data_IF_070681165207
#
_entry.id   IF_070681165207
#
_cell.length_a   1.000
_cell.length_b   1.000
_cell.length_c   1.000
_cell.angle_alpha   90.00
_cell.angle_beta   90.00
_cell.angle_gamma   90.00
#
_symmetry.space_group_name_H-M   'P 1'
#
loop_
_entity.id
_entity.type
_entity.pdbx_description
1 polymer ?
#
# COMPACT_ATOMS: atom_id res chain seq x y z
N UNK A 1 9.63 -15.02 -6.39
CA UNK A 1 9.11 -13.72 -6.88
C UNK A 1 9.56 -13.70 -8.55
N UNK A 2 8.67 -13.56 -9.24
CA UNK A 2 8.85 -13.89 -11.16
C UNK A 2 9.78 -12.61 -11.00
N UNK A 3 10.49 -12.55 -11.96
CA UNK A 3 11.18 -11.40 -12.74
C UNK A 3 10.62 -10.74 -13.01
N UNK A 4 9.23 -10.89 -14.06
CA UNK A 4 8.35 -9.91 -14.48
C UNK A 4 7.71 -9.32 -13.44
N UNK A 5 7.52 -9.80 -12.28
CA UNK A 5 6.86 -8.83 -11.11
C UNK A 5 7.91 -7.31 -10.87
N UNK A 6 9.00 -8.13 -10.84
CA UNK A 6 9.69 -6.55 -11.00
C UNK A 6 10.35 -5.75 -11.92
N UNK A 7 10.12 -5.81 -13.12
CA UNK A 7 9.94 -5.04 -13.69
C UNK A 7 8.74 -3.75 -13.81
N UNK A 8 7.37 -4.45 -13.53
CA UNK A 8 6.22 -3.41 -13.77
C UNK A 8 6.59 -2.85 -12.65
N UNK A 9 6.95 -3.34 -11.60
CA UNK A 9 6.91 -2.23 -9.92
C UNK A 9 7.92 -1.22 -10.29
N UNK A 10 8.95 -1.23 -11.08
CA UNK A 10 9.95 -0.19 -11.61
C UNK A 10 9.81 0.18 -12.99
N UNK A 11 8.57 0.41 -13.74
CA UNK A 11 8.37 0.73 -14.65
C UNK A 11 9.89 0.18 -15.63
N UNK A 12 9.92 -0.82 -15.67
CA UNK A 12 10.42 -1.45 -16.90
C UNK A 12 9.89 -1.49 -17.92
N UNK A 13 9.82 -1.36 -19.22
CA UNK A 13 9.17 -1.63 -20.37
C UNK A 13 9.78 -2.49 -20.87
N UNK A 14 11.00 -2.46 -20.87
CA UNK A 14 12.44 -3.26 -21.94
C UNK A 14 13.05 -3.65 -21.09
N UNK A 15 13.44 -5.16 -21.06
CA UNK A 15 15.00 -5.39 -20.24
C UNK A 15 16.08 -4.99 -20.80
N UNK A 16 16.76 -4.04 -19.73
CA UNK A 16 18.21 -3.54 -20.19
C UNK A 16 19.13 -5.08 -20.29
N UNK A 17 20.01 -4.50 -21.44
CA UNK A 17 20.86 -5.30 -21.56
C UNK A 17 22.19 -5.21 -20.59
N UNK A 18 22.25 -6.33 -19.78
CA UNK A 18 23.41 -6.31 -18.87
C UNK A 18 22.83 -6.52 -17.54
N UNK A 19 23.65 -6.07 -16.34
CA UNK A 19 22.96 -6.02 -14.71
C UNK A 19 22.36 -4.70 -14.51
N UNK A 20 20.98 -4.99 -13.89
CA UNK A 20 20.76 -3.53 -13.99
C UNK A 20 20.24 -3.68 -12.16
N UNK A 21 20.30 -3.03 -11.60
CA UNK A 21 20.24 -2.29 -10.36
C UNK A 21 18.90 -1.42 -10.02
N UNK A 22 18.05 -1.52 -8.90
CA UNK A 22 17.49 -0.82 -8.72
C UNK A 22 17.85 0.34 -8.09
N UNK A 23 17.51 1.35 -8.00
CA UNK A 23 17.61 2.40 -6.95
C UNK A 23 18.05 2.24 -5.52
N UNK A 24 17.39 1.54 -5.05
CA UNK A 24 17.90 1.33 -3.93
C UNK A 24 19.40 0.48 -3.40
N UNK A 25 19.49 -0.07 -4.53
CA UNK A 25 20.57 -1.60 -4.68
C UNK A 25 21.82 -0.52 -5.11
N UNK A 26 21.35 -0.09 -5.95
CA UNK A 26 22.37 1.52 -6.31
C UNK A 26 23.04 2.39 -5.63
N UNK A 27 21.90 2.91 -4.17
CA UNK A 27 22.59 3.67 -3.51
C UNK A 27 23.27 3.03 -2.38
N UNK A 28 23.19 1.11 -2.08
CA UNK A 28 23.40 0.79 -0.86
C UNK A 28 22.90 0.90 0.02
N UNK A 29 21.30 1.07 0.12
CA UNK A 29 20.63 1.14 1.16
C UNK A 29 19.60 0.11 1.39
N UNK A 30 19.25 -0.03 2.64
CA UNK A 30 17.77 -0.87 2.99
C UNK A 30 16.92 -0.16 3.48
N UNK A 31 16.28 0.69 3.41
CA UNK A 31 15.32 1.29 3.90
C UNK A 31 14.25 1.07 4.73
N UNK A 32 13.33 2.04 5.63
CA UNK A 32 12.25 0.85 5.87
C UNK A 32 11.05 1.68 5.15
N UNK A 33 9.83 0.80 5.19
CA UNK A 33 8.80 1.10 4.60
C UNK A 33 7.84 1.57 5.18
N UNK A 34 7.17 2.99 4.97
CA UNK A 34 6.53 3.66 5.48
C UNK A 34 5.17 3.10 5.99
N UNK A 35 5.14 2.08 5.06
CA UNK A 35 3.58 1.41 5.48
C UNK A 35 3.52 0.19 6.01
N UNK A 36 4.73 -0.71 5.96
CA UNK A 36 4.61 -1.91 6.45
C UNK A 36 5.92 -2.18 7.47
N UNK A 37 5.83 -2.83 8.47
CA UNK A 37 7.15 -3.26 9.15
C UNK A 37 8.01 -4.00 8.24
N UNK A 38 7.79 -5.13 6.99
CA UNK A 38 8.58 -5.61 6.00
C UNK A 38 9.74 -4.85 5.62
N UNK A 39 10.87 -5.29 5.49
CA UNK A 39 12.15 -4.98 4.95
C UNK A 39 12.12 -5.51 3.44
N UNK A 40 13.24 -4.86 2.34
CA UNK A 40 13.32 -5.31 1.23
C UNK A 40 12.29 -5.28 0.14
N UNK A 41 12.46 -6.20 -0.91
CA UNK A 41 11.46 -6.04 -2.25
C UNK A 41 11.31 -5.01 -3.06
N UNK A 42 10.04 -4.44 -4.06
CA UNK A 42 10.51 -3.26 -4.65
C UNK A 42 10.09 -2.49 -4.02
N UNK A 43 10.97 -1.12 -3.84
CA UNK A 43 10.60 0.22 -3.14
C UNK A 43 11.22 0.91 -4.43
N UNK A 44 10.08 2.26 -3.85
CA UNK A 44 10.47 3.69 -4.71
C UNK A 44 10.12 4.73 -3.02
N UNK A 45 10.47 6.10 -3.73
CA UNK A 45 10.81 6.90 -2.50
C UNK A 45 9.10 7.47 -3.14
N UNK A 46 9.35 8.20 -1.75
CA UNK A 46 8.01 9.32 -1.45
C UNK A 46 8.57 10.18 -2.03
N UNK A 47 7.27 11.48 -2.51
CA UNK A 47 7.44 12.65 -2.47
C UNK A 47 7.96 13.10 -2.19
N UNK A 48 8.97 12.98 -0.68
CA UNK A 48 9.66 14.12 -0.17
C UNK A 48 11.23 13.64 -0.57
N UNK A 49 11.12 12.29 -0.99
CA UNK A 49 12.22 11.78 -1.69
C UNK A 49 13.26 11.17 -0.50
N UNK A 50 13.28 11.50 0.59
CA UNK A 50 14.01 10.32 2.15
C UNK A 50 13.15 9.97 2.21
N UNK A 51 12.03 9.32 2.62
CA UNK A 51 11.20 8.23 2.80
C UNK A 51 10.96 7.37 2.01
N UNK A 52 10.70 5.71 2.07
CA UNK A 52 10.22 4.85 0.65
C UNK A 52 8.99 4.46 1.26
N UNK A 53 8.84 3.42 0.20
CA UNK A 53 7.53 2.36 0.47
C UNK A 53 7.23 1.36 -0.62
N UNK A 54 7.20 0.12 -0.55
CA UNK A 54 6.63 -0.57 -1.44
C UNK A 54 6.16 -0.39 -2.37
N UNK A 55 6.04 -0.23 -3.56
CA UNK A 55 5.54 -0.44 -5.31
C UNK A 55 4.17 -1.27 -4.48
N UNK A 56 3.97 -2.37 -4.27
CA UNK A 56 2.87 -3.19 -3.70
C UNK A 56 2.26 -2.63 -2.37
N UNK A 57 2.66 -2.11 -1.49
CA UNK A 57 1.62 -1.19 -0.59
C UNK A 57 1.04 0.08 -1.80
N UNK A 58 1.92 0.64 -2.57
CA UNK A 58 1.42 1.78 -2.79
C UNK A 58 0.19 1.47 -3.56
N UNK A 59 0.26 0.42 -4.33
CA UNK A 59 -0.97 -0.40 -5.34
C UNK A 59 -2.32 -0.83 -4.54
N UNK A 60 -1.87 -0.82 -3.13
CA UNK A 60 -3.19 -1.69 -2.63
C UNK A 60 -3.32 -0.94 -1.57
N UNK A 61 -2.95 -0.08 -0.93
CA UNK A 61 -3.73 0.67 0.21
C UNK A 61 -4.51 1.67 -0.90
N UNK A 62 -5.75 2.16 -0.69
CA UNK A 62 -6.37 2.92 -1.56
C UNK A 62 -6.14 4.57 -1.38
N UNK A 63 -5.84 4.81 -0.26
CA UNK A 63 -5.43 6.75 0.25
C UNK A 63 -4.44 6.68 -0.52
N UNK A 64 -3.49 5.56 -0.65
CA UNK A 64 -2.34 6.10 -1.42
C UNK A 64 -1.73 5.88 -2.83
N UNK A 65 -0.66 6.94 -3.57
CA UNK A 65 -1.34 6.91 -5.14
C UNK A 65 0.09 6.82 -5.49
N UNK A 66 0.07 6.84 -6.72
CA UNK A 66 1.67 6.64 -7.50
C UNK A 66 1.47 7.52 -8.33
N UNK A 67 2.60 8.67 -8.35
CA UNK A 67 2.69 10.40 -8.69
C UNK A 67 3.03 10.11 -10.33
N UNK A 68 3.95 9.36 -10.91
CA UNK A 68 4.02 8.63 -12.18
C UNK A 68 3.53 7.54 -12.46
N UNK A 69 2.84 6.51 -12.89
CA UNK A 69 2.52 5.39 -13.63
C UNK A 69 3.69 4.48 -13.80
N UNK A 70 4.07 5.28 -15.14
CA UNK A 70 5.13 4.80 -15.82
C UNK A 70 6.34 4.54 -15.39
N UNK A 71 6.72 5.41 -14.61
CA UNK A 71 8.17 5.76 -13.44
C UNK A 71 8.05 4.85 -12.03
N UNK A 72 6.34 4.52 -12.00
CA UNK A 72 6.24 4.08 -10.47
C UNK A 72 6.20 4.40 -9.60
N UNK A 73 6.50 6.36 -9.71
CA UNK A 73 7.08 6.61 -8.31
C UNK A 73 6.88 8.53 -9.06
N UNK A 74 6.86 8.98 -8.05
CA UNK A 74 6.99 8.59 -6.81
C UNK A 74 5.76 8.19 -5.53
N UNK A 75 5.92 7.82 -4.42
CA UNK A 75 4.75 7.28 -4.16
C UNK A 75 4.17 8.67 -3.08
N UNK A 76 2.67 9.05 -3.40
CA UNK A 76 2.30 9.99 -2.90
C UNK A 76 0.94 9.63 -1.82
N UNK A 77 0.40 10.43 -1.35
CA UNK A 77 -0.33 10.71 -0.75
C UNK A 77 -0.53 9.79 0.70
N UNK A 78 0.43 9.22 1.06
CA UNK A 78 0.21 8.64 2.52
C UNK A 78 -0.21 9.10 3.65
N UNK A 79 -0.33 10.60 3.60
CA UNK A 79 -0.91 11.53 4.82
C UNK A 79 -1.89 11.92 4.47
N UNK A 80 -3.28 10.76 3.29
CA UNK A 80 -4.08 11.05 3.55
C UNK A 80 -5.25 9.66 4.35
N UNK A 81 -3.90 8.60 4.54
CA UNK A 81 -4.24 7.85 5.32
C UNK A 81 -4.85 8.30 6.90
N UNK A 82 -6.47 8.20 6.73
CA UNK A 82 -6.91 8.58 8.22
C UNK A 82 -5.67 8.60 9.27
N UNK A 83 -5.61 9.52 10.29
CA UNK A 83 -4.97 9.02 11.98
C UNK A 83 -6.46 9.04 12.60
N UNK A 84 -6.85 7.86 13.09
CA UNK A 84 -7.79 8.12 14.41
C UNK A 84 -7.43 9.37 15.58
N UNK A 85 -7.76 10.54 15.54
CA UNK A 85 -7.77 11.26 16.40
C UNK A 85 -9.03 11.08 17.73
N UNK A 86 -8.25 10.79 18.33
CA UNK A 86 -10.00 10.87 19.56
C UNK A 86 -11.03 12.21 19.93
N UNK A 87 -11.71 12.28 18.81
CA UNK A 87 -12.16 13.61 18.50
C UNK A 87 -13.37 13.72 19.80
N UNK A 88 -12.27 14.49 21.05
CA UNK A 88 -13.83 14.99 22.07
C UNK A 88 -14.31 16.09 21.57
N UNK A 89 -15.50 15.57 20.81
CA UNK A 89 -16.40 16.72 20.57
C UNK A 89 -17.08 16.94 21.49
N UNK A 90 -17.18 17.92 22.34
CA UNK A 90 -17.77 18.28 23.39
C UNK A 90 -19.67 18.13 22.65
N UNK A 91 -20.63 17.43 22.90
CA UNK A 91 -22.50 17.47 23.39
C UNK A 91 -22.66 17.91 22.04
N UNK A 92 -23.19 17.40 21.11
CA UNK A 92 -24.66 16.76 21.26
C UNK A 92 -24.55 15.19 20.46
N UNK A 93 -25.90 14.22 20.93
CA UNK A 93 -26.07 13.28 19.95
C UNK A 93 -26.73 13.44 18.68
N UNK A 94 -25.79 13.38 17.65
CA UNK A 94 -26.98 13.46 16.46
C UNK A 94 -25.46 12.64 15.09
N UNK A 95 -26.22 11.49 14.53
CA UNK A 95 -25.65 10.56 13.81
C UNK A 95 -24.39 9.62 14.24
N UNK A 96 -23.96 8.40 14.69
CA UNK A 96 -23.78 6.98 14.12
C UNK A 96 -22.88 7.23 13.04
N UNK A 97 -21.98 8.14 12.87
CA UNK A 97 -20.95 8.11 11.99
C UNK A 97 -19.93 6.97 12.25
N UNK A 98 -20.43 5.99 11.55
CA UNK A 98 -19.65 4.37 11.58
C UNK A 98 -18.52 4.61 11.62
N UNK A 99 -17.98 4.65 12.80
CA UNK A 99 -16.15 4.72 13.31
C UNK A 99 -15.61 3.43 12.91
N UNK A 100 -15.22 3.76 11.38
CA UNK A 100 -13.85 3.12 10.73
C UNK A 100 -12.74 3.32 11.53
N UNK A 101 -11.92 1.92 12.00
CA UNK A 101 -10.64 1.90 12.59
C UNK A 101 -9.76 2.64 11.22
N UNK A 102 -8.97 3.42 12.19
CA UNK A 102 -7.89 3.97 11.41
C UNK A 102 -6.93 2.69 10.82
N UNK A 103 -6.15 2.77 9.27
CA UNK A 103 -5.68 1.74 9.08
C UNK A 103 -4.06 1.29 9.72
N UNK A 104 -3.80 2.49 10.34
CA UNK A 104 -3.01 2.91 11.37
C UNK A 104 -2.84 1.70 12.75
N UNK A 105 -4.04 1.63 13.23
CA UNK A 105 -4.75 1.31 14.45
C UNK A 105 -5.06 -0.45 14.48
N UNK A 106 -4.71 -0.50 13.46
CA UNK A 106 -5.28 -2.25 12.96
C UNK A 106 -4.27 -2.95 13.01
N UNK A 107 -4.62 -4.29 13.83
CA UNK A 107 -3.57 -5.03 13.95
C UNK A 107 -3.33 -6.30 12.97
N UNK A 108 -1.99 -6.20 12.36
CA UNK A 108 -1.81 -7.51 11.36
C UNK A 108 -2.18 -8.63 12.03
N UNK A 109 -3.23 -9.57 11.36
CA UNK A 109 -3.23 -11.07 12.29
C UNK A 109 -2.02 -11.87 11.59
N UNK A 110 -1.36 -11.55 11.07
CA UNK A 110 -0.43 -12.66 9.93
C UNK A 110 0.97 -12.41 10.75
N UNK A 111 1.11 -11.18 11.48
CA UNK A 111 2.69 -10.65 11.65
C UNK A 111 2.42 -10.07 13.25
N UNK A 112 1.28 -9.81 13.80
CA UNK A 112 1.13 -9.44 14.88
C UNK A 112 1.08 -8.38 15.36
N UNK A 113 1.67 -7.29 14.30
CA UNK A 113 2.39 -6.02 14.60
C UNK A 113 1.23 -4.83 14.42
N UNK A 114 1.16 -4.22 15.16
CA UNK A 114 0.32 -2.70 14.94
C UNK A 114 1.15 -2.09 14.14
N UNK A 115 2.26 -1.67 13.72
CA UNK A 115 3.38 -0.58 12.88
C UNK A 115 2.89 -0.55 11.16
N UNK A 116 2.75 0.11 11.28
CA UNK A 116 2.18 0.36 10.02
C UNK A 116 0.69 0.40 9.32
N UNK A 117 0.36 0.42 8.00
CA UNK A 117 -1.05 0.75 7.94
C UNK A 117 -1.61 -0.65 6.87
N UNK A 118 -2.46 -1.25 6.98
CA UNK A 118 -3.10 -2.80 7.62
C UNK A 118 -4.52 -2.63 6.38
N UNK A 119 -4.39 -3.32 5.52
CA UNK A 119 -6.17 -3.78 4.16
C UNK A 119 -7.01 -4.42 5.63
N UNK A 120 -8.27 -4.61 4.96
CA UNK A 120 -9.28 -5.55 5.48
C UNK A 120 -9.38 -6.80 4.42
N UNK A 121 -10.02 -7.62 4.49
CA UNK A 121 -10.49 -8.51 3.85
C UNK A 121 -11.86 -7.75 3.04
N UNK A 122 -11.88 -7.79 1.56
CA UNK A 122 -13.17 -7.10 0.61
C UNK A 122 -14.39 -7.66 1.34
N UNK A 123 -14.50 -8.88 1.99
CA UNK A 123 -15.69 -9.77 2.36
C UNK A 123 -16.34 -8.38 3.88
N UNK A 124 -17.53 -8.18 3.39
CA UNK A 124 -18.36 -7.71 4.16
C UNK A 124 -18.20 -7.29 5.45
N UNK A 125 -18.70 -9.06 5.84
CA UNK A 125 -18.48 -9.34 7.63
C UNK A 125 -17.47 -10.01 7.87
N UNK A 126 -16.30 -9.86 6.57
CA UNK A 126 -15.28 -10.25 7.69
C UNK A 126 -13.80 -9.05 7.94
N UNK A 127 -13.74 -8.89 9.02
CA UNK A 127 -13.30 -7.73 9.78
C UNK A 127 -11.65 -8.25 9.87
N UNK A 128 -10.88 -9.19 9.21
CA UNK A 128 -9.44 -9.45 9.01
C UNK A 128 -8.73 -8.70 8.30
N UNK A 129 -7.71 -7.93 9.09
CA UNK A 129 -6.99 -6.77 8.90
C UNK A 129 -5.24 -7.38 8.45
N UNK A 130 -4.96 -7.29 7.80
CA UNK A 130 -3.07 -7.67 7.69
C UNK A 130 -2.80 -6.32 6.17
N UNK A 131 -1.09 -6.28 6.69
CA UNK A 131 -0.41 -5.85 6.06
C UNK A 131 -0.18 -6.12 4.57
N UNK A 132 -0.13 -5.75 3.27
CA UNK A 132 -0.21 -6.22 2.30
C UNK A 132 0.96 -7.17 2.07
N UNK A 133 2.11 -6.20 2.11
CA UNK A 133 3.47 -7.59 2.64
C UNK A 133 2.91 -8.81 3.07
N UNK A 134 2.29 -8.89 3.86
CA UNK A 134 2.55 -10.17 4.97
C UNK A 134 1.59 -10.67 4.43
N UNK A 135 0.52 -10.51 3.63
CA UNK A 135 -0.74 -11.31 2.70
C UNK A 135 0.29 -12.23 1.58
N UNK A 136 1.45 -10.99 0.56
CA UNK A 136 2.10 -11.61 -0.40
C UNK A 136 2.94 -12.72 0.32
N UNK A 137 4.00 -12.70 1.34
CA UNK A 137 4.51 -13.12 1.86
C UNK A 137 3.50 -14.77 2.61
N UNK A 138 2.49 -14.59 2.61
CA UNK A 138 1.89 -15.94 3.40
C UNK A 138 1.15 -16.25 1.90
N UNK A 139 0.83 -15.74 1.05
CA UNK A 139 0.49 -16.38 -0.05
C UNK A 139 -0.97 -16.38 -0.13
N UNK A 140 -1.27 -14.87 0.30
CA UNK A 140 -3.11 -14.82 0.47
C UNK A 140 -3.27 -14.57 -1.07
N UNK A 141 -4.11 -14.95 -1.66
CA UNK A 141 -4.80 -14.13 -3.11
C UNK A 141 -5.40 -12.96 -3.15
N UNK A 142 -4.58 -12.42 -3.76
CA UNK A 142 -4.92 -10.79 -3.56
C UNK A 142 -5.36 -10.54 -5.47
N UNK A 143 -6.38 -10.00 -5.54
CA UNK A 143 -7.07 -10.05 -6.87
C UNK A 143 -7.14 -8.12 -7.07
N UNK A 144 -6.83 -8.07 -7.88
CA UNK A 144 -7.41 -6.55 -8.17
C UNK A 144 -8.33 -7.15 -9.41
N UNK A 145 -9.32 -6.14 -9.02
CA UNK A 145 -10.55 -6.09 -9.83
C UNK A 145 -10.78 -4.22 -10.32
N UNK A 146 -10.95 -4.47 -11.61
CA UNK A 146 -11.23 -2.92 -12.30
C UNK A 146 -12.82 -2.93 -12.30
N UNK A 147 -12.90 -1.34 -11.55
CA UNK A 147 -14.74 -1.23 -11.65
C UNK A 147 -14.24 -0.12 -12.72
N UNK A 148 -15.52 -0.42 -13.82
CA UNK A 148 -15.68 0.46 -14.51
C UNK A 148 -14.95 1.85 -15.23
N UNK A 149 -14.62 2.02 -16.17
CA UNK A 149 -14.21 3.36 -16.82
C UNK A 149 -14.68 4.03 -17.16
N UNK A 150 -15.99 4.67 -16.32
CA UNK A 150 -16.10 5.69 -16.13
C UNK A 150 -16.26 6.99 -15.42
N UNK A 151 -15.16 6.61 -14.15
CA UNK A 151 -14.47 7.52 -13.18
C UNK A 151 -13.47 8.22 -14.02
N UNK A 152 -13.76 9.49 -13.77
CA UNK A 152 -12.76 10.73 -14.32
C UNK A 152 -11.50 10.34 -13.81
N UNK A 153 -11.39 9.75 -12.38
CA UNK A 153 -10.64 9.66 -11.51
C UNK A 153 -9.40 8.72 -11.41
N UNK A 154 -9.13 7.79 -12.58
CA UNK A 154 -7.95 6.81 -12.89
C UNK A 154 -8.82 5.45 -12.14
N UNK A 155 -8.25 4.83 -12.33
CA UNK A 155 -8.03 2.93 -12.15
C UNK A 155 -8.07 2.82 -10.38
N UNK A 156 -9.21 2.77 -9.64
CA UNK A 156 -9.35 2.17 -8.45
C UNK A 156 -8.65 1.10 -8.29
N UNK A 157 -7.94 0.29 -7.89
CA UNK A 157 -7.87 -1.00 -7.60
C UNK A 157 -8.19 -1.45 -6.26
N UNK A 158 -9.59 -2.37 -6.17
CA UNK A 158 -9.89 -2.88 -5.05
C UNK A 158 -9.20 -4.30 -5.50
N UNK A 159 -9.28 -4.47 -3.46
CA UNK A 159 -8.65 -5.54 -2.99
C UNK A 159 -9.92 -6.82 -2.80
N UNK A 160 -9.84 -7.79 -3.41
CA UNK A 160 -10.68 -8.55 -2.72
C UNK A 160 -9.62 -10.04 -2.85
N UNK A 161 -9.86 -9.90 -1.04
CA UNK A 161 -9.09 -11.33 -0.76
C UNK A 161 -10.11 -12.61 0.12
N UNK A 162 -10.09 -13.49 -0.67
CA UNK A 162 -10.89 -14.85 -0.07
C UNK A 162 -10.29 -15.40 0.51
#
# INVERSE_FOLDING_TARGET
MSVLMFQACYGITTIPSGSWLCRTCTLGIKPPCELCPNKGGAMKSTRTGTKWAHVSCALWIPEVSIGDVEKMEPITKISSIPVSEPSFVHGTLSHCHYFQPSRWSLVCVLCKEKMGACIQCSVKTCKTAYHVTCAFKNNLEMRAIIEDEQAEDGVKLRVSTF
#
